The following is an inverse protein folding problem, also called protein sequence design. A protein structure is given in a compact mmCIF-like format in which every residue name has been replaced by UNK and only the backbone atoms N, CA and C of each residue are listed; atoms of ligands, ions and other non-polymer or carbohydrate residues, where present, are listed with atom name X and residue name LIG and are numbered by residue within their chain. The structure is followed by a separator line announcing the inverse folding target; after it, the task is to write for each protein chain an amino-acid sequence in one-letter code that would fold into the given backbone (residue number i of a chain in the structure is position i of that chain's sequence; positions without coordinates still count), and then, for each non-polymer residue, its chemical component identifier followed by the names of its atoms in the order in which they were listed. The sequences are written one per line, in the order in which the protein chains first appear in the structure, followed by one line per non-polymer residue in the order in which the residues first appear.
data_IF_177766999639
#
_entry.id   IF_177766999639
#
_cell.length_a   1.000
_cell.length_b   1.000
_cell.length_c   1.000
_cell.angle_alpha   90.00
_cell.angle_beta   90.00
_cell.angle_gamma   90.00
#
_symmetry.space_group_name_H-M   'P 1'
#
loop_
_entity.id
_entity.type
_entity.pdbx_description
1 polymer ?
#
# COMPACT_ATOMS: atom_id res chain seq x y z
N UNK A 1 -12.61 8.08 1.05
CA UNK A 1 -13.95 7.99 1.04
C UNK A 1 -14.29 7.67 2.29
N UNK A 2 -15.77 8.46 2.48
CA UNK A 2 -16.56 8.06 3.85
C UNK A 2 -16.87 6.38 3.68
N UNK A 3 -16.89 6.07 4.77
CA UNK A 3 -16.56 4.39 4.94
C UNK A 3 -17.34 3.99 6.41
N UNK A 4 -18.45 3.66 6.53
CA UNK A 4 -18.93 3.13 8.01
C UNK A 4 -18.95 1.45 8.24
N UNK A 5 -18.08 1.37 8.89
CA UNK A 5 -18.38 0.10 9.13
C UNK A 5 -18.06 -0.28 10.59
N UNK A 6 -18.37 -1.74 11.30
CA UNK A 6 -18.41 -1.99 12.56
C UNK A 6 -17.40 -3.06 12.73
N UNK A 7 -16.29 -3.10 13.70
CA UNK A 7 -15.39 -3.93 14.16
C UNK A 7 -15.71 -4.12 15.55
N UNK A 8 -16.01 -5.33 16.49
CA UNK A 8 -15.82 -5.29 17.48
C UNK A 8 -16.14 -4.81 18.78
N UNK A 9 -17.68 -4.50 18.11
CA UNK A 9 -18.53 -3.73 18.69
C UNK A 9 -18.07 -2.00 18.61
N UNK A 10 -17.06 -1.16 17.84
CA UNK A 10 -16.76 -0.15 17.48
C UNK A 10 -16.55 0.21 16.58
N UNK A 11 -18.12 1.26 15.79
CA UNK A 11 -17.98 1.93 15.02
C UNK A 11 -16.60 2.89 14.22
N UNK A 12 -16.24 2.74 13.12
CA UNK A 12 -15.35 3.68 12.31
C UNK A 12 -16.09 4.11 11.29
N UNK A 13 -15.49 5.58 10.63
CA UNK A 13 -16.20 6.45 10.05
C UNK A 13 -15.03 6.67 9.18
N UNK A 14 -14.13 6.07 8.99
CA UNK A 14 -13.00 6.46 7.91
C UNK A 14 -12.18 5.00 7.88
N UNK A 15 -11.81 4.60 6.92
CA UNK A 15 -11.32 3.86 6.06
C UNK A 15 -10.04 3.28 6.96
N UNK A 16 -9.56 2.10 7.12
CA UNK A 16 -7.96 1.59 7.26
C UNK A 16 -6.99 1.25 6.40
N UNK A 17 -5.49 1.24 6.58
CA UNK A 17 -4.48 1.31 5.70
C UNK A 17 -4.13 0.24 6.34
N UNK A 18 -3.63 -1.27 5.23
CA UNK A 18 -2.79 -2.24 5.54
C UNK A 18 -1.66 -1.20 5.38
N UNK A 19 -1.18 -2.12 7.20
CA UNK A 19 0.21 -1.77 7.53
C UNK A 19 1.66 -2.70 7.86
N UNK A 20 2.42 -2.64 7.83
CA UNK A 20 3.54 -3.89 8.12
C UNK A 20 3.72 -3.41 9.85
N UNK A 21 5.20 -4.37 10.31
CA UNK A 21 5.59 -4.39 11.64
C UNK A 21 6.29 -2.93 11.89
N UNK A 22 6.83 -2.14 10.86
CA UNK A 22 7.84 -0.90 11.43
C UNK A 22 6.63 -0.03 11.64
N UNK A 23 5.38 0.55 11.05
CA UNK A 23 4.71 1.46 11.57
C UNK A 23 4.40 1.62 13.11
N UNK A 24 4.18 2.58 13.28
CA UNK A 24 3.49 2.73 14.99
C UNK A 24 2.07 1.89 14.69
N UNK A 25 1.54 1.83 16.23
CA UNK A 25 0.27 1.33 15.94
C UNK A 25 -0.62 2.65 16.41
N UNK A 26 -1.61 3.07 15.08
CA UNK A 26 -2.86 3.64 14.86
C UNK A 26 -3.72 3.13 14.63
N UNK A 27 -4.84 3.87 14.97
CA UNK A 27 -6.14 3.52 14.51
C UNK A 27 -6.70 3.32 13.28
N UNK A 28 -5.86 3.86 12.76
CA UNK A 28 -5.87 3.44 11.26
C UNK A 28 -5.33 2.31 10.47
N UNK A 29 -4.42 2.02 11.37
CA UNK A 29 -3.70 0.94 10.46
C UNK A 29 -3.57 -0.26 11.02
N UNK A 30 -3.90 -1.50 10.42
CA UNK A 30 -4.25 -2.55 10.42
C UNK A 30 -2.94 -3.12 10.12
N UNK A 31 -2.08 -4.02 10.71
CA UNK A 31 -1.32 -4.94 10.74
C UNK A 31 -1.43 -6.21 10.37
N UNK A 32 -0.74 -7.00 9.97
CA UNK A 32 -0.68 -8.38 9.98
C UNK A 32 -0.63 -9.19 11.01
N UNK A 33 -1.48 -10.03 11.26
CA UNK A 33 -1.69 -11.00 12.68
C UNK A 33 -0.54 -11.99 12.96
N UNK A 34 0.45 -11.11 13.60
CA UNK A 34 1.21 -12.57 13.95
C UNK A 34 0.59 -13.84 14.44
N UNK A 35 1.66 -14.99 13.74
CA UNK A 35 1.14 -15.73 14.25
C UNK A 35 -0.31 -16.47 14.42
N UNK A 36 -1.19 -16.40 13.00
CA UNK A 36 -2.60 -16.01 13.10
C UNK A 36 -3.03 -17.66 13.15
N UNK A 37 -3.70 -18.02 14.24
CA UNK A 37 -4.83 -19.24 14.92
C UNK A 37 -5.99 -18.81 14.24
N UNK A 38 -6.38 -20.28 14.09
CA UNK A 38 -8.04 -20.82 13.49
C UNK A 38 -7.90 -20.38 11.91
N UNK A 39 -8.78 -20.74 11.19
CA UNK A 39 -9.19 -20.41 9.82
C UNK A 39 -9.55 -18.79 10.01
N UNK A 40 -10.17 -18.38 10.17
CA UNK A 40 -9.97 -16.79 9.62
C UNK A 40 -9.12 -15.60 9.74
N UNK A 41 -8.36 -16.30 10.65
CA UNK A 41 -7.05 -15.40 10.77
C UNK A 41 -6.03 -15.31 9.60
N UNK A 42 -5.75 -16.84 9.92
CA UNK A 42 -4.70 -17.08 8.56
C UNK A 42 -5.60 -16.89 7.32
N UNK A 43 -6.70 -17.00 6.85
CA UNK A 43 -7.26 -16.20 6.08
C UNK A 43 -7.28 -14.73 5.66
N UNK A 44 -7.35 -14.44 6.69
CA UNK A 44 -7.16 -12.76 6.39
C UNK A 44 -5.27 -12.33 6.92
N UNK A 45 -4.70 -13.06 7.24
CA UNK A 45 -3.13 -12.88 7.29
C UNK A 45 -2.73 -13.30 5.78
N UNK A 46 -2.90 -14.21 5.14
CA UNK A 46 -3.13 -14.67 3.99
C UNK A 46 -2.97 -13.76 2.92
N UNK A 47 -4.24 -12.99 2.87
CA UNK A 47 -5.20 -11.93 2.27
C UNK A 47 -3.99 -10.62 1.82
N UNK A 48 -3.78 -10.86 3.35
CA UNK A 48 -3.32 -9.31 3.72
C UNK A 48 -1.81 -9.44 3.32
N UNK A 49 -0.85 -10.57 3.80
CA UNK A 49 0.17 -10.44 3.11
C UNK A 49 0.72 -10.42 1.44
N UNK A 50 -0.46 -11.16 0.73
CA UNK A 50 -0.76 -10.97 -0.48
C UNK A 50 -0.69 -9.52 -1.17
N UNK A 51 -1.82 -8.61 -0.66
CA UNK A 51 -1.72 -7.65 -1.14
C UNK A 51 -0.71 -6.78 -1.11
N UNK A 52 -0.17 -6.70 0.34
CA UNK A 52 1.58 -6.32 0.63
C UNK A 52 2.56 -6.49 -0.64
N UNK A 53 2.82 -8.04 -0.63
CA UNK A 53 3.40 -8.53 -1.73
C UNK A 53 3.30 -7.66 -2.45
N UNK A 54 1.99 -7.89 -3.26
CA UNK A 54 1.87 -7.15 -4.84
C UNK A 54 2.19 -5.50 -4.52
N UNK A 55 1.79 -4.86 -3.84
CA UNK A 55 2.25 -3.19 -3.67
C UNK A 55 3.90 -2.97 -3.35
N UNK A 56 4.76 -3.90 -2.89
CA UNK A 56 5.98 -4.19 -2.41
C UNK A 56 6.60 -4.59 -3.92
N UNK A 57 5.99 -5.46 -4.49
CA UNK A 57 7.14 -5.96 -6.00
C UNK A 57 6.78 -4.45 -7.03
N UNK A 58 5.63 -3.78 -7.21
CA UNK A 58 5.19 -3.08 -8.22
C UNK A 58 6.16 -1.20 -7.65
N UNK A 59 6.56 -1.40 -6.24
CA UNK A 59 6.89 -0.54 -5.74
C UNK A 59 8.74 -0.55 -6.37
N UNK A 60 9.18 -1.86 -5.96
CA UNK A 60 10.74 -2.25 -6.49
C UNK A 60 10.63 -1.80 -7.97
N UNK A 61 9.82 -2.61 -8.71
CA UNK A 61 9.35 -2.01 -9.93
C UNK A 61 9.94 -0.44 -10.57
N UNK A 62 8.72 0.02 -9.50
CA UNK A 62 9.27 1.88 -9.65
C UNK A 62 10.42 2.71 -9.12
N UNK A 63 10.78 2.26 -8.20
CA UNK A 63 12.42 2.38 -7.63
C UNK A 63 13.53 2.07 -8.95
N UNK A 64 13.11 0.56 -9.36
CA UNK A 64 14.33 0.62 -10.20
C UNK A 64 14.37 1.04 -11.68
N UNK A 65 13.31 1.81 -11.70
CA UNK A 65 13.15 2.29 -13.41
C UNK A 65 13.25 3.85 -13.21
N UNK A 66 12.31 4.72 -11.57
CA UNK A 66 12.32 5.89 -11.55
C UNK A 66 13.36 6.33 -10.41
N UNK A 67 14.40 6.93 -10.53
CA UNK A 67 15.51 7.32 -9.59
C UNK A 67 14.85 8.21 -8.45
N UNK A 68 13.56 8.96 -9.26
CA UNK A 68 12.99 10.06 -8.34
C UNK A 68 12.26 9.08 -7.17
N UNK A 69 11.81 8.22 -6.72
CA UNK A 69 10.61 7.56 -6.30
C UNK A 69 11.43 6.49 -4.95
N UNK A 70 13.15 6.40 -5.45
CA UNK A 70 14.48 5.65 -4.26
C UNK A 70 14.31 6.97 -2.86
N UNK A 71 14.68 7.86 -3.42
CA UNK A 71 14.86 8.85 -2.54
C UNK A 71 13.60 9.05 -1.51
N UNK A 72 13.85 9.60 0.08
CA UNK A 72 12.72 9.96 1.43
C UNK A 72 12.46 11.20 0.66
N UNK A 73 10.83 11.19 0.65
CA UNK A 73 10.52 12.74 0.58
C UNK A 73 10.13 13.60 1.09
N UNK A 74 11.14 13.91 2.05
CA UNK A 74 11.17 14.80 3.33
C UNK A 74 10.73 16.28 3.42
N UNK A 75 10.63 16.88 2.16
CA UNK A 75 10.07 18.26 1.99
C UNK A 75 9.14 18.54 0.69
N UNK A 76 8.60 17.16 0.72
CA UNK A 76 7.81 17.28 -0.95
C UNK A 76 6.16 17.40 -0.12
N UNK A 77 5.48 18.49 -0.64
CA UNK A 77 3.82 18.24 -0.55
C UNK A 77 3.28 17.01 -0.83
N UNK A 78 2.35 16.82 0.01
CA UNK A 78 1.61 15.45 -0.71
C UNK A 78 0.98 15.35 -1.73
N UNK A 79 0.62 16.51 -2.67
CA UNK A 79 0.19 16.95 -3.98
C UNK A 79 1.02 16.47 -4.92
N UNK A 80 2.64 16.64 -5.01
CA UNK A 80 3.78 16.68 -5.55
C UNK A 80 3.96 15.54 -5.63
N UNK A 81 3.81 14.69 -4.28
CA UNK A 81 4.25 13.43 -4.64
C UNK A 81 3.10 12.71 -5.48
N UNK A 82 1.91 12.63 -4.95
CA UNK A 82 0.61 12.23 -6.29
C UNK A 82 1.29 12.13 -7.93
N UNK A 83 1.14 14.03 -8.26
CA UNK A 83 1.40 14.13 -9.33
C UNK A 83 2.79 13.13 -9.60
N UNK A 84 4.08 13.21 -8.81
CA UNK A 84 5.56 12.08 -9.17
C UNK A 84 4.77 10.69 -9.64
N UNK A 85 4.03 10.02 -8.61
CA UNK A 85 3.72 8.94 -8.57
C UNK A 85 2.91 8.70 -9.90
N UNK A 86 1.41 9.79 -10.18
CA UNK A 86 0.61 9.04 -11.53
C UNK A 86 1.86 9.18 -12.62
N UNK A 87 2.68 10.38 -13.01
CA UNK A 87 3.84 10.39 -13.90
C UNK A 87 4.40 8.90 -14.24
N UNK A 88 4.84 8.40 -13.20
CA UNK A 88 5.52 7.32 -12.95
C UNK A 88 4.56 6.48 -13.38
N UNK A 89 3.96 6.20 -13.17
CA UNK A 89 2.43 4.98 -13.52
C UNK A 89 1.95 5.16 -15.10
N UNK A 90 2.21 6.47 -15.16
CA UNK A 90 1.70 6.63 -17.04
C UNK A 90 2.72 6.43 -17.73
N UNK A 91 4.43 6.87 -17.73
CA UNK A 91 5.24 6.63 -17.99
C UNK A 91 5.39 5.13 -18.20
N UNK A 92 5.41 3.98 -16.66
CA UNK A 92 5.81 2.81 -17.03
C UNK A 92 4.68 2.10 -18.00
N UNK A 93 3.72 2.73 -17.92
CA UNK A 93 2.49 1.75 -18.80
C UNK A 93 2.85 1.68 -20.18
N UNK A 94 3.46 3.17 -20.81
CA UNK A 94 3.51 3.89 -21.96
C UNK A 94 4.78 2.67 -22.53
N UNK A 95 5.75 2.91 -21.27
CA UNK A 95 7.01 1.81 -21.92
C UNK A 95 6.65 0.34 -22.31
N UNK A 96 6.05 -0.15 -21.10
CA UNK A 96 5.63 -1.69 -21.48
C UNK A 96 4.66 -1.70 -22.39
N UNK A 97 4.07 -0.97 -23.13
CA UNK A 97 2.88 -1.27 -23.97
C UNK A 97 4.20 -0.72 -25.26
N UNK A 98 4.79 0.23 -25.27
CA UNK A 98 5.83 -0.06 -26.34
C UNK A 98 6.64 -1.43 -26.94
N UNK A 99 7.30 -1.50 -25.67
CA UNK A 99 8.04 -2.87 -25.45
C UNK A 99 7.31 -4.15 -25.77
N UNK A 100 6.25 -4.55 -25.64
CA UNK A 100 5.25 -5.00 -26.29
C UNK A 100 5.15 -5.49 -27.93
N UNK A 101 5.17 -4.29 -28.94
CA UNK A 101 5.17 -4.11 -30.28
C UNK A 101 6.28 -4.73 -30.40
#
# INVERSE_FOLDING_TARGET
PAVQYNVNGTSYDMGYYLADGIYLTWATFVKTIPMPQGPKRQLFAKRQQGARKDVERAFGVFQSRFAIVRGPSRNWHVDTMKNIMYACIIMHNMIVEDERN
#
